data_IF_655125818467
#
_entry.id   IF_655125818467
#
_cell.length_a   1.000
_cell.length_b   1.000
_cell.length_c   1.000
_cell.angle_alpha   90.00
_cell.angle_beta   90.00
_cell.angle_gamma   90.00
#
_symmetry.space_group_name_H-M   'P 1'
#
loop_
_entity.id
_entity.type
_entity.pdbx_description
1 polymer ?
#
# COMPACT_ATOMS: atom_id res chain seq x y z
N UNK A 1 30.56 -0.68 54.09
CA UNK A 1 30.50 -1.16 52.57
C UNK A 1 29.16 -1.17 52.18
N UNK A 2 28.27 -0.32 52.16
CA UNK A 2 26.75 -0.13 52.60
C UNK A 2 26.90 0.62 50.47
N UNK A 3 28.05 1.92 50.50
CA UNK A 3 27.85 2.83 49.52
C UNK A 3 28.86 1.90 48.31
N UNK A 4 29.64 0.92 47.96
CA UNK A 4 30.16 0.05 46.88
C UNK A 4 29.23 -1.06 46.24
N UNK A 5 28.13 -1.32 47.15
CA UNK A 5 26.97 -2.47 46.64
C UNK A 5 25.83 -1.70 45.97
N UNK A 6 25.37 -0.67 46.32
CA UNK A 6 24.63 0.15 45.97
C UNK A 6 25.11 0.54 44.48
N UNK A 7 26.34 1.18 44.04
CA UNK A 7 27.21 1.66 42.81
C UNK A 7 27.31 0.48 41.98
N UNK A 8 27.74 -0.99 42.12
CA UNK A 8 27.84 -1.81 41.65
C UNK A 8 26.32 -2.25 41.11
N UNK A 9 25.54 -2.47 42.20
CA UNK A 9 23.92 -2.71 41.86
C UNK A 9 23.24 -1.95 40.57
N UNK A 10 23.59 -0.32 41.11
CA UNK A 10 23.11 0.82 39.35
C UNK A 10 23.75 0.53 38.41
N UNK A 11 25.05 -0.36 38.66
CA UNK A 11 26.08 -0.31 37.12
C UNK A 11 25.40 -1.52 36.44
N UNK A 12 24.97 -2.64 37.28
CA UNK A 12 24.24 -3.83 36.79
C UNK A 12 23.19 -3.41 36.28
N UNK A 13 21.90 -2.73 36.66
CA UNK A 13 20.88 -2.28 36.44
C UNK A 13 21.09 -1.43 35.27
N UNK A 14 21.88 -0.33 34.38
CA UNK A 14 22.07 0.53 33.42
C UNK A 14 23.01 -0.88 32.55
N UNK A 15 23.68 -1.90 32.77
CA UNK A 15 23.96 -2.95 31.86
C UNK A 15 22.68 -3.80 31.11
N UNK A 16 22.07 -3.98 32.09
CA UNK A 16 20.28 -4.85 31.42
C UNK A 16 19.39 -4.40 30.70
N UNK A 17 19.42 -3.02 31.17
CA UNK A 17 18.59 -1.96 30.39
C UNK A 17 19.43 -1.70 28.88
N UNK A 18 20.87 -1.94 28.39
CA UNK A 18 21.40 -1.61 27.37
C UNK A 18 20.87 -3.00 26.14
N UNK A 19 21.08 -3.98 26.90
CA UNK A 19 21.05 -5.45 26.12
C UNK A 19 19.61 -5.91 25.64
N UNK A 20 18.61 -5.28 26.12
CA UNK A 20 17.24 -5.25 25.42
C UNK A 20 16.65 -4.43 24.33
N UNK A 21 17.76 -3.52 23.82
CA UNK A 21 17.73 -3.20 22.23
C UNK A 21 17.74 -4.38 21.33
N UNK A 22 16.37 -5.15 21.37
CA UNK A 22 16.13 -5.88 20.10
C UNK A 22 16.14 -5.85 18.79
N UNK A 23 17.01 -6.15 18.26
CA UNK A 23 17.25 -6.23 16.96
C UNK A 23 15.91 -6.57 15.98
N UNK A 24 14.88 -5.75 15.91
CA UNK A 24 14.00 -5.95 15.11
C UNK A 24 14.50 -5.79 13.66
N UNK A 25 14.52 -7.32 13.61
CA UNK A 25 15.12 -8.08 11.87
C UNK A 25 13.87 -6.44 11.04
N UNK A 26 14.70 -5.78 10.07
CA UNK A 26 14.03 -4.98 9.36
C UNK A 26 12.87 -5.75 8.47
N UNK A 27 12.51 -6.57 8.38
CA UNK A 27 11.40 -7.62 7.55
C UNK A 27 10.80 -6.52 6.76
N UNK A 28 10.66 -6.29 5.69
CA UNK A 28 9.83 -5.51 5.14
C UNK A 28 8.61 -6.26 5.05
N UNK A 29 7.27 -5.28 4.91
CA UNK A 29 6.44 -6.04 4.77
C UNK A 29 5.78 -6.61 3.63
N UNK A 30 5.02 -7.54 3.05
CA UNK A 30 4.32 -7.76 2.03
C UNK A 30 3.65 -6.65 2.01
N UNK A 31 3.44 -6.34 0.47
CA UNK A 31 2.42 -5.82 -0.35
C UNK A 31 1.69 -6.10 -1.04
N UNK A 32 0.69 -6.01 -1.41
CA UNK A 32 -0.63 -6.62 -1.69
C UNK A 32 -1.90 -5.23 -2.37
N UNK A 33 -1.90 -4.90 -3.44
CA UNK A 33 -3.04 -4.65 -3.81
C UNK A 33 -4.22 -4.96 -5.05
N UNK A 34 -5.20 -5.16 -4.18
CA UNK A 34 -6.48 -5.53 -4.98
C UNK A 34 -7.01 -4.69 -5.82
N UNK A 35 -7.10 -4.40 -6.86
CA UNK A 35 -7.67 -3.33 -8.06
C UNK A 35 -8.82 -3.65 -8.40
N UNK A 36 -10.81 -3.77 -8.54
CA UNK A 36 -11.46 -3.92 -8.69
C UNK A 36 -11.66 -3.44 -9.67
N UNK A 37 -12.39 -4.57 -10.84
CA UNK A 37 -12.89 -3.34 -11.97
C UNK A 37 -14.45 -3.47 -12.28
N UNK A 38 -14.52 -1.72 -12.72
CA UNK A 38 -15.99 -1.20 -12.71
C UNK A 38 -16.92 -1.10 -11.24
N UNK A 39 -16.00 -0.88 -10.03
CA UNK A 39 -16.01 -0.77 -9.07
C UNK A 39 -17.24 -0.01 -8.73
N UNK A 40 -17.88 0.48 -8.61
CA UNK A 40 -18.90 1.84 -8.11
C UNK A 40 -18.42 2.10 -6.11
N UNK A 41 -18.76 3.25 -6.13
CA UNK A 41 -18.29 3.45 -4.42
C UNK A 41 -19.58 3.35 -3.77
N UNK A 42 -20.65 3.22 -4.42
CA UNK A 42 -21.92 2.70 -3.60
C UNK A 42 -21.82 1.41 -3.44
N UNK A 43 -21.45 0.53 -4.06
CA UNK A 43 -21.36 -0.87 -4.59
C UNK A 43 -21.21 -1.81 -3.20
N UNK A 44 -20.31 -1.32 -2.32
CA UNK A 44 -20.39 -2.16 -1.18
C UNK A 44 -21.31 -1.75 0.22
N UNK A 45 -21.02 -3.28 0.88
CA UNK A 45 -21.87 -3.08 2.03
C UNK A 45 -21.26 -1.92 3.33
N UNK A 46 -20.41 -1.94 3.39
CA UNK A 46 -19.96 -0.78 4.17
C UNK A 46 -19.91 0.34 3.72
N UNK A 47 -20.18 0.52 2.23
CA UNK A 47 -20.44 2.02 2.30
C UNK A 47 -22.29 2.53 2.37
N UNK A 48 -22.48 1.24 2.14
CA UNK A 48 -24.11 1.57 2.59
C UNK A 48 -24.92 0.77 1.67
N UNK A 49 -24.36 -0.28 0.89
CA UNK A 49 -25.48 -0.79 -0.12
C UNK A 49 -26.54 -1.34 0.57
N UNK A 50 -27.85 -1.64 -0.04
CA UNK A 50 -28.95 -2.15 0.46
C UNK A 50 -28.87 -3.88 0.64
N UNK A 51 -28.14 -4.30 -0.94
CA UNK A 51 -28.81 -5.79 -0.84
C UNK A 51 -27.40 -6.36 -1.22
N UNK A 52 -25.91 -5.16 -1.58
CA UNK A 52 -24.66 -6.25 -1.35
C UNK A 52 -24.21 -6.72 -0.33
N UNK A 53 -23.50 -8.11 -0.27
CA UNK A 53 -22.81 -8.60 0.88
C UNK A 53 -21.50 -8.84 0.28
N UNK A 54 -20.66 -8.09 1.10
CA UNK A 54 -19.19 -8.27 0.71
C UNK A 54 -18.42 -8.48 2.06
N UNK A 55 -18.67 -9.33 2.70
CA UNK A 55 -18.02 -9.70 4.41
C UNK A 55 -16.72 -9.39 4.66
N UNK A 56 -15.70 -9.88 3.50
CA UNK A 56 -14.68 -9.58 3.36
C UNK A 56 -14.10 -8.54 3.36
N UNK A 57 -14.49 -7.83 1.99
CA UNK A 57 -13.91 -6.26 2.29
C UNK A 57 -14.48 -5.35 3.43
N UNK A 58 -15.70 -5.75 4.21
CA UNK A 58 -16.24 -4.88 5.39
C UNK A 58 -15.36 -5.62 6.29
N UNK A 59 -14.63 -6.83 6.54
CA UNK A 59 -13.82 -6.95 7.59
C UNK A 59 -12.84 -6.41 7.49
N UNK A 60 -11.98 -5.93 5.73
CA UNK A 60 -10.64 -5.26 5.72
C UNK A 60 -11.11 -3.72 5.99
N UNK A 61 -12.78 -3.20 6.21
CA UNK A 61 -12.51 -1.93 6.02
C UNK A 61 -12.73 -1.67 7.44
N UNK A 62 -13.13 -2.30 8.15
CA UNK A 62 -13.58 -2.17 9.97
C UNK A 62 -11.88 -2.42 11.00
N UNK A 63 -11.11 -3.58 10.11
CA UNK A 63 -9.86 -3.46 10.28
C UNK A 63 -8.22 -2.80 9.61
N UNK A 64 -9.27 -2.00 8.96
CA UNK A 64 -7.84 -1.14 8.52
C UNK A 64 -8.47 0.39 8.09
N UNK A 65 -8.11 1.45 7.06
CA UNK A 65 -9.04 2.38 6.96
C UNK A 65 -9.72 2.70 5.58
N UNK A 66 -10.60 3.11 5.88
CA UNK A 66 -11.71 3.34 4.64
C UNK A 66 -11.73 4.96 4.61
N UNK A 67 -11.50 4.94 3.05
CA UNK A 67 -11.23 6.11 2.11
C UNK A 67 -12.29 6.85 1.63
N UNK A 68 -13.15 7.84 2.08
CA UNK A 68 -14.55 8.55 1.53
C UNK A 68 -14.03 9.13 0.41
N UNK A 69 -12.89 9.63 -0.11
CA UNK A 69 -12.16 10.15 -0.98
C UNK A 69 -11.01 10.04 -1.57
N UNK A 70 -11.63 9.14 -2.50
CA UNK A 70 -10.21 8.51 -3.22
C UNK A 70 -10.34 8.37 -4.45
N UNK A 71 -9.45 8.91 -5.66
CA UNK A 71 -9.99 9.46 -6.81
C UNK A 71 -8.69 8.65 -7.71
N UNK A 72 -9.41 8.36 -8.71
CA UNK A 72 -8.57 8.31 -9.92
C UNK A 72 -8.03 9.24 -11.14
N UNK A 73 -6.87 9.47 -11.64
CA UNK A 73 -7.01 10.59 -12.76
C UNK A 73 -8.05 10.78 -13.90
N UNK A 74 -8.52 9.33 -14.13
CA UNK A 74 -9.23 9.01 -15.40
C UNK A 74 -10.26 8.09 -14.92
N UNK A 75 -11.54 7.86 -15.25
CA UNK A 75 -12.97 6.95 -15.17
C UNK A 75 -12.47 6.05 -16.33
N UNK A 76 -11.03 5.48 -17.00
CA UNK A 76 -11.57 4.45 -18.06
C UNK A 76 -10.05 3.36 -17.94
N UNK A 77 -10.52 2.31 -17.60
CA UNK A 77 -9.59 0.70 -17.32
C UNK A 77 -7.81 1.50 -17.70
N UNK A 78 -7.12 1.58 -18.93
CA UNK A 78 -5.86 1.50 -19.40
C UNK A 78 -5.51 2.83 -18.63
N UNK A 79 -6.23 3.59 -18.54
CA UNK A 79 -4.91 5.48 -18.29
C UNK A 79 -5.41 5.20 -16.89
N UNK A 80 -6.17 4.62 -15.76
CA UNK A 80 -6.46 4.63 -14.47
C UNK A 80 -5.20 3.80 -14.21
N UNK A 81 -4.95 2.41 -14.44
CA UNK A 81 -4.41 0.99 -14.35
C UNK A 81 -2.50 2.26 -14.50
N UNK A 82 -2.70 2.90 -15.78
CA UNK A 82 -0.96 2.98 -16.31
C UNK A 82 -0.34 4.08 -15.19
N UNK A 83 -1.68 4.99 -14.39
CA UNK A 83 -1.40 6.42 -13.18
C UNK A 83 -0.91 5.20 -11.75
N UNK A 84 -1.86 4.11 -11.84
CA UNK A 84 -1.59 3.00 -10.50
C UNK A 84 0.07 2.84 -10.94
N UNK A 85 0.28 2.14 -11.70
CA UNK A 85 1.68 1.52 -11.90
C UNK A 85 3.09 2.88 -11.86
N UNK A 86 2.78 3.93 -12.28
CA UNK A 86 3.77 4.49 -12.33
C UNK A 86 3.61 6.05 -11.67
N UNK A 87 2.63 6.32 -10.94
CA UNK A 87 2.39 7.44 -10.06
C UNK A 87 2.32 8.83 -10.86
N UNK A 88 1.85 8.85 -12.13
CA UNK A 88 2.16 9.77 -13.35
C UNK A 88 0.58 9.81 -13.61
N UNK A 89 0.34 11.48 -13.99
CA UNK A 89 -0.64 11.40 -14.77
C UNK A 89 -0.72 10.94 -16.38
N UNK A 90 -1.38 9.89 -16.71
CA UNK A 90 -1.96 9.30 -17.80
C UNK A 90 -1.67 10.20 -19.45
N UNK A 91 -1.70 11.23 -19.53
CA UNK A 91 -1.25 12.24 -20.38
C UNK A 91 0.53 12.44 -20.45
N UNK A 92 0.94 12.26 -19.44
CA UNK A 92 2.76 12.31 -19.35
C UNK A 92 3.06 11.00 -19.69
N UNK A 93 2.50 9.81 -19.09
CA UNK A 93 2.68 8.18 -19.72
C UNK A 93 2.02 7.91 -21.18
N UNK A 94 1.61 8.97 -22.03
CA UNK A 94 1.03 8.27 -23.18
C UNK A 94 -0.10 7.18 -23.13
N UNK A 95 -0.69 6.73 -21.95
CA UNK A 95 -1.68 5.89 -21.92
C UNK A 95 -3.46 6.81 -22.11
N UNK A 96 -3.42 7.42 -23.13
CA UNK A 96 -4.42 8.40 -23.66
C UNK A 96 -5.31 7.95 -24.92
N UNK A 97 -5.95 8.12 -26.10
CA UNK A 97 -7.59 8.62 -25.27
C UNK A 97 -8.15 7.06 -24.97
N UNK A 98 -7.65 5.85 -25.24
CA UNK A 98 -9.02 4.82 -25.11
C UNK A 98 -8.15 3.77 -24.31
N UNK A 99 -9.25 2.73 -24.19
CA UNK A 99 -8.77 1.61 -23.63
C UNK A 99 -7.80 0.49 -24.87
N UNK A 100 -6.97 -0.21 -24.12
CA UNK A 100 -6.21 -0.66 -25.46
C UNK A 100 -6.86 -2.23 -25.23
N UNK A 101 -6.85 -2.54 -25.92
CA UNK A 101 -7.49 -3.78 -26.44
C UNK A 101 -6.26 -4.87 -27.18
N UNK A 102 -6.77 -6.05 -27.72
CA UNK A 102 -5.72 -7.27 -28.27
C UNK A 102 -5.33 -6.64 -29.63
N UNK A 103 -5.78 -5.44 -30.11
CA UNK A 103 -5.31 -4.80 -31.28
C UNK A 103 -4.20 -3.70 -30.93
N UNK A 104 -4.54 -3.42 -30.12
CA UNK A 104 -3.58 -2.22 -29.63
C UNK A 104 -1.99 -2.61 -29.71
N UNK A 105 -1.76 -1.69 -31.11
CA UNK A 105 -0.18 -2.25 -30.80
C UNK A 105 0.62 -1.05 -29.91
N UNK A 106 0.25 -0.43 -29.54
CA UNK A 106 0.61 0.63 -28.17
C UNK A 106 0.46 -0.34 -26.51
N UNK A 107 1.31 0.39 -25.82
CA UNK A 107 0.78 -0.29 -24.59
C UNK A 107 1.60 1.07 -23.36
N UNK A 108 1.62 0.80 -22.24
CA UNK A 108 2.23 1.00 -21.04
C UNK A 108 4.02 1.62 -21.69
N UNK A 109 4.53 2.74 -21.94
CA UNK A 109 5.88 2.95 -22.38
C UNK A 109 6.81 2.24 -21.78
N UNK A 110 7.72 1.70 -22.10
CA UNK A 110 8.94 0.87 -21.79
C UNK A 110 10.15 1.59 -21.24
N UNK A 111 10.14 2.51 -21.07
CA UNK A 111 10.51 3.63 -19.92
C UNK A 111 10.09 4.47 -19.09
N UNK A 112 8.77 4.17 -19.31
CA UNK A 112 8.10 4.53 -17.62
C UNK A 112 8.35 3.12 -16.63
N UNK A 113 8.60 3.89 -14.93
CA UNK A 113 9.52 2.95 -13.93
C UNK A 113 8.00 2.89 -13.18
N UNK A 114 7.80 1.55 -12.97
CA UNK A 114 6.54 0.81 -12.31
C UNK A 114 6.74 0.53 -10.72
N UNK A 115 5.29 0.85 -10.19
CA UNK A 115 5.79 0.31 -8.29
C UNK A 115 6.60 -1.05 -8.22
N UNK A 116 6.05 -2.31 -9.51
CA UNK A 116 6.73 -3.03 -9.67
C UNK A 116 8.23 -3.70 -9.41
N UNK A 117 8.52 -2.70 -10.53
CA UNK A 117 10.00 -2.50 -10.34
C UNK A 117 10.95 -1.54 -9.33
N UNK A 118 10.30 -0.61 -8.59
CA UNK A 118 10.82 0.07 -7.30
C UNK A 118 11.00 -0.90 -6.29
N UNK A 119 9.48 -2.22 -6.18
CA UNK A 119 9.34 -2.88 -4.94
C UNK A 119 10.87 -3.83 -5.22
N UNK A 120 11.16 -4.48 -6.17
CA UNK A 120 11.68 -5.51 -6.81
C UNK A 120 13.32 -5.30 -6.63
N UNK A 121 13.42 -3.62 -5.84
CA UNK A 121 14.74 -3.58 -6.00
C UNK A 121 15.07 -3.31 -3.88
N UNK A 122 13.91 -3.42 -3.29
CA UNK A 122 13.86 -3.44 -1.94
C UNK A 122 14.29 -5.24 -1.48
#
# INVERSE_FOLDING_TARGET
>A
MTTRMVVLLRLALTSLAWGMCATTENQLPNVVILLADDLGFGDLSSQGHPTTRTPNIDSLAVNGRSLTHFYVPVSICSPSRAALLTGRYPIRSGTYPLVYNWHSELGLPKNETTIAQLLKQK
#
